data_IF_983345361201
#
_entry.id   IF_983345361201
#
_cell.length_a   1.000
_cell.length_b   1.000
_cell.length_c   1.000
_cell.angle_alpha   90.00
_cell.angle_beta   90.00
_cell.angle_gamma   90.00
#
_symmetry.space_group_name_H-M   'P 1'
#
loop_
_entity.id
_entity.type
_entity.pdbx_description
1 polymer ?
#
# COMPACT_ATOMS: atom_id res chain seq x y z
N UNK A 1 5.51 -5.09 -14.80
CA UNK A 1 4.72 -5.36 -13.64
C UNK A 1 5.61 -4.45 -12.57
N UNK A 2 4.61 -3.80 -11.57
CA UNK A 2 5.02 -3.39 -10.76
C UNK A 2 5.07 -4.04 -9.41
N UNK A 3 6.16 -3.70 -8.01
CA UNK A 3 5.90 -4.30 -6.95
C UNK A 3 6.94 -3.70 -6.07
N UNK A 4 5.93 -3.11 -4.81
CA UNK A 4 6.37 -2.67 -3.51
C UNK A 4 6.15 -3.26 -2.65
N UNK A 5 7.13 -3.12 -1.78
CA UNK A 5 7.30 -3.70 -0.55
C UNK A 5 7.57 -2.91 0.13
N UNK A 6 7.21 -2.34 1.50
CA UNK A 6 7.23 -1.31 2.60
C UNK A 6 7.34 -2.53 3.80
N UNK A 7 7.76 -1.78 4.60
CA UNK A 7 7.82 -2.16 6.15
C UNK A 7 8.11 -0.37 6.90
N UNK A 8 7.44 -0.24 7.45
CA UNK A 8 7.30 1.18 8.38
C UNK A 8 6.09 1.17 9.56
N UNK A 9 6.05 2.16 9.88
CA UNK A 9 5.18 2.30 10.82
C UNK A 9 4.47 3.38 10.34
N UNK A 10 2.95 3.24 10.85
CA UNK A 10 1.60 3.83 10.53
C UNK A 10 1.69 5.42 10.90
N UNK A 11 1.72 6.29 10.49
CA UNK A 11 2.50 7.80 11.05
C UNK A 11 0.35 8.07 11.42
N UNK A 12 -0.33 7.53 11.13
CA UNK A 12 -1.72 8.16 11.61
C UNK A 12 -2.88 6.89 11.57
N UNK A 13 -3.95 7.24 12.23
CA UNK A 13 -4.99 6.42 12.25
C UNK A 13 -5.43 6.31 10.80
N UNK A 14 -5.87 5.26 9.78
CA UNK A 14 -6.63 4.19 8.91
C UNK A 14 -7.61 5.35 8.43
N UNK A 15 -7.96 5.97 7.73
CA UNK A 15 -9.26 6.83 6.95
C UNK A 15 -9.83 6.41 6.11
N UNK A 16 -11.23 5.78 6.28
CA UNK A 16 -12.03 5.31 5.22
C UNK A 16 -12.74 6.19 4.31
N UNK A 17 -12.85 6.03 3.15
CA UNK A 17 -13.94 7.11 2.17
C UNK A 17 -15.01 6.03 1.39
N UNK A 18 -16.09 6.29 1.41
CA UNK A 18 -16.98 5.58 0.31
C UNK A 18 -17.27 6.31 -0.77
N UNK A 19 -17.07 5.34 -1.59
CA UNK A 19 -17.27 5.94 -3.16
C UNK A 19 -18.07 5.32 -3.51
N UNK A 20 -18.98 6.27 -4.44
CA UNK A 20 -20.15 6.11 -5.62
C UNK A 20 -20.72 4.79 -6.03
N UNK A 21 -19.19 3.90 -6.38
CA UNK A 21 -19.54 2.75 -7.12
C UNK A 21 -20.16 1.85 -5.92
N UNK A 22 -19.93 2.18 -4.56
CA UNK A 22 -20.22 1.41 -3.06
C UNK A 22 -18.63 0.42 -2.81
N UNK A 23 -17.67 0.84 -3.31
CA UNK A 23 -16.67 0.53 -3.21
C UNK A 23 -15.98 1.38 -1.87
N UNK A 24 -15.32 0.93 -0.70
CA UNK A 24 -14.51 1.67 0.30
C UNK A 24 -13.00 1.88 0.01
N UNK A 25 -12.23 3.02 -0.25
CA UNK A 25 -11.15 3.46 0.43
C UNK A 25 -10.36 3.24 1.79
N UNK A 26 -9.62 2.82 1.77
CA UNK A 26 -8.60 2.99 3.05
C UNK A 26 -7.53 3.96 2.63
N UNK A 27 -7.11 4.87 3.35
CA UNK A 27 -6.14 5.69 3.46
C UNK A 27 -5.07 5.51 4.60
N UNK A 28 -3.84 5.04 4.33
CA UNK A 28 -2.61 4.93 5.03
C UNK A 28 -2.16 6.03 4.79
N UNK A 29 -0.70 6.27 5.92
CA UNK A 29 0.38 6.69 5.55
C UNK A 29 1.78 5.90 6.23
N UNK A 30 2.77 5.74 5.72
CA UNK A 30 3.71 4.58 5.95
C UNK A 30 4.70 5.35 5.64
N UNK A 31 5.31 4.82 7.28
CA UNK A 31 6.80 5.88 7.69
C UNK A 31 7.89 5.39 7.51
N UNK A 32 8.77 5.06 6.18
CA UNK A 32 10.24 4.06 6.62
C UNK A 32 11.31 5.00 6.47
N UNK A 33 11.85 4.46 7.70
CA UNK A 33 13.38 4.49 8.00
C UNK A 33 14.07 4.12 6.81
N UNK A 34 15.64 4.90 6.11
CA UNK A 34 16.63 4.51 5.36
C UNK A 34 17.71 5.08 5.83
N UNK A 35 18.80 4.92 5.42
CA UNK A 35 20.27 5.27 5.43
C UNK A 35 20.21 7.01 5.29
N UNK A 36 19.59 6.69 4.05
CA UNK A 36 19.41 8.57 3.29
C UNK A 36 18.66 9.85 4.49
N UNK A 37 17.53 8.90 5.29
CA UNK A 37 16.13 9.69 5.75
C UNK A 37 15.06 8.43 6.12
N UNK A 38 14.21 9.36 6.80
CA UNK A 38 12.93 9.09 6.90
C UNK A 38 12.19 9.66 5.78
N UNK A 39 11.17 8.92 5.24
CA UNK A 39 10.15 9.11 4.25
C UNK A 39 8.95 8.36 4.44
N UNK A 40 7.87 9.19 3.88
CA UNK A 40 6.65 8.79 3.69
C UNK A 40 5.64 8.44 2.91
N UNK A 41 5.41 7.22 3.04
CA UNK A 41 4.42 7.22 1.21
C UNK A 41 2.64 6.92 1.68
N UNK A 42 2.71 7.44 1.11
CA UNK A 42 0.38 7.39 0.91
C UNK A 42 0.40 5.98 0.70
N UNK A 43 -0.54 5.58 0.71
CA UNK A 43 -1.04 4.04 0.77
C UNK A 43 -2.64 3.98 0.68
N UNK A 44 -2.99 3.35 -0.19
CA UNK A 44 -4.24 3.31 -0.49
C UNK A 44 -4.67 2.03 -0.55
N UNK A 45 -5.93 1.48 0.22
CA UNK A 45 -6.28 -0.19 -0.10
C UNK A 45 -7.60 0.05 -0.31
N UNK A 46 -8.05 -0.67 -1.58
CA UNK A 46 -9.55 -0.49 -2.04
C UNK A 46 -10.04 -1.87 -1.86
N UNK A 47 -11.40 -1.99 -1.03
CA UNK A 47 -12.46 -2.92 -0.96
C UNK A 47 -11.16 -4.14 -0.18
N UNK A 48 -10.78 -4.06 1.27
CA UNK A 48 -9.74 -5.11 2.02
C UNK A 48 -10.60 -6.33 2.16
N UNK A 49 -10.83 -7.26 2.59
CA UNK A 49 -11.53 -8.58 2.97
C UNK A 49 -12.03 -7.95 4.14
N UNK A 50 -11.68 -7.37 5.17
CA UNK A 50 -12.07 -6.47 6.00
C UNK A 50 -11.58 -5.23 6.68
N UNK A 51 -11.80 -4.11 7.47
CA UNK A 51 -11.31 -2.85 7.65
C UNK A 51 -10.12 -3.05 8.62
N UNK A 52 -8.77 -2.38 8.20
CA UNK A 52 -7.42 -2.74 8.82
C UNK A 52 -7.38 -2.96 9.96
N UNK A 53 -6.84 -3.56 10.83
CA UNK A 53 -6.44 -4.06 12.08
C UNK A 53 -5.33 -3.42 12.82
N UNK A 54 -5.44 -2.26 12.04
CA UNK A 54 -3.76 -1.44 12.78
C UNK A 54 -4.01 0.06 12.77
N UNK A 55 -3.55 0.42 13.89
CA UNK A 55 -3.44 1.53 13.80
C UNK A 55 -2.15 2.64 14.28
N UNK A 56 -2.23 3.47 14.42
CA UNK A 56 -1.12 4.53 14.44
C UNK A 56 -0.41 4.19 15.19
N UNK A 57 1.15 4.52 14.99
CA UNK A 57 2.17 3.73 16.01
C UNK A 57 2.22 2.22 15.38
N UNK A 58 1.79 1.35 14.86
CA UNK A 58 1.48 0.14 14.35
C UNK A 58 2.70 -0.32 13.16
N UNK A 59 3.80 -1.31 13.50
CA UNK A 59 4.65 -1.38 11.98
C UNK A 59 3.84 -2.38 11.46
N UNK A 60 4.10 -2.07 10.10
CA UNK A 60 3.42 -2.89 9.32
C UNK A 60 4.02 -3.16 7.81
N UNK A 61 3.76 -4.26 7.26
CA UNK A 61 4.30 -4.53 5.88
C UNK A 61 3.37 -4.56 4.52
N UNK A 62 3.68 -3.58 3.79
CA UNK A 62 3.05 -3.32 2.49
C UNK A 62 3.03 -3.62 1.88
N UNK A 63 2.41 -4.57 0.92
CA UNK A 63 2.82 -4.94 -0.43
C UNK A 63 1.62 -4.76 -1.31
N UNK A 64 2.04 -4.16 -2.66
CA UNK A 64 1.22 -3.24 -3.53
C UNK A 64 1.94 -2.90 -4.91
N UNK A 65 1.41 -2.29 -5.40
CA UNK A 65 2.25 -1.20 -6.72
C UNK A 65 2.75 0.00 -5.91
N UNK A 66 3.50 0.88 -7.12
CA UNK A 66 3.14 2.19 -7.36
C UNK A 66 1.89 2.62 -8.41
N UNK A 67 1.58 3.64 -8.33
CA UNK A 67 0.67 3.80 -9.08
C UNK A 67 0.44 5.78 -8.67
N UNK A 68 0.80 6.41 -10.53
CA UNK A 68 0.78 7.72 -9.90
C UNK A 68 -1.03 8.40 -10.43
N UNK A 69 -1.40 8.58 -9.53
CA UNK A 69 -2.78 9.26 -9.97
C UNK A 69 -2.68 10.87 -10.28
N UNK A 70 -3.92 11.11 -11.28
CA UNK A 70 -3.71 12.68 -11.99
C UNK A 70 -5.40 13.04 -11.46
N UNK A 71 -5.36 14.07 -10.78
CA UNK A 71 -6.71 14.78 -10.70
C UNK A 71 -6.81 16.28 -10.49
N UNK A 72 -7.67 16.86 -10.59
CA UNK A 72 -8.35 18.14 -10.99
C UNK A 72 -7.99 18.98 -9.33
N UNK A 73 -8.02 19.90 -8.81
CA UNK A 73 -8.25 20.25 -7.77
C UNK A 73 -7.58 21.63 -8.44
N UNK A 74 -8.94 23.17 -8.05
CA UNK A 74 -8.39 24.05 -7.79
C UNK A 74 -8.41 24.91 -9.58
N UNK A 75 -8.70 24.22 -10.32
CA UNK A 75 -8.83 24.11 -11.75
C UNK A 75 -7.54 23.90 -12.41
N UNK A 76 -6.78 23.59 -11.80
CA UNK A 76 -5.17 22.87 -11.92
C UNK A 76 -5.36 21.42 -12.19
N UNK A 77 -4.08 20.76 -12.86
CA UNK A 77 -4.37 19.44 -12.82
C UNK A 77 -2.99 19.01 -11.56
N UNK A 78 -3.29 18.21 -11.13
CA UNK A 78 -2.01 17.82 -9.96
C UNK A 78 -1.90 16.04 -10.49
N UNK A 79 -1.12 15.43 -9.53
CA UNK A 79 -0.94 14.51 -9.60
C UNK A 79 -0.40 13.78 -8.22
N UNK A 80 -0.74 12.62 -7.39
CA UNK A 80 0.22 11.93 -6.42
C UNK A 80 0.44 10.75 -6.41
N UNK A 81 1.47 10.61 -6.18
CA UNK A 81 2.26 8.99 -6.29
C UNK A 81 1.64 8.63 -5.09
N UNK A 82 1.37 7.63 -4.84
CA UNK A 82 0.95 6.45 -3.99
C UNK A 82 1.06 4.70 -3.99
N UNK A 83 0.86 4.30 -2.95
CA UNK A 83 1.20 2.55 -3.19
C UNK A 83 -0.38 1.96 -3.15
N UNK A 84 -0.77 1.43 -4.19
CA UNK A 84 -1.98 0.79 -4.09
C UNK A 84 -1.53 -0.84 -3.28
N UNK A 85 -2.16 -0.85 -2.32
CA UNK A 85 -1.76 -2.26 -1.32
C UNK A 85 -2.79 -3.45 -1.80
N UNK A 86 -2.25 -4.25 -2.43
CA UNK A 86 -2.99 -5.61 -2.41
C UNK A 86 -2.80 -6.52 -0.93
N UNK A 87 -1.99 -6.02 -0.18
CA UNK A 87 -1.57 -6.13 1.39
C UNK A 87 -1.30 -5.45 2.48
N UNK A 88 -2.21 -5.60 3.69
CA UNK A 88 -1.42 -4.76 4.95
C UNK A 88 -1.45 -5.57 5.95
N UNK A 89 -0.27 -6.04 6.86
CA UNK A 89 -0.16 -6.92 7.51
C UNK A 89 0.67 -6.34 8.74
N UNK A 90 0.19 -6.50 9.83
CA UNK A 90 1.22 -6.48 10.59
C UNK A 90 2.59 -6.94 10.75
N UNK A 91 3.53 -6.37 11.31
CA UNK A 91 4.67 -6.73 10.87
C UNK A 91 5.11 -7.87 11.92
N UNK A 92 4.41 -7.74 13.15
CA UNK A 92 4.47 -8.80 13.59
C UNK A 92 4.02 -10.34 13.35
N UNK A 93 3.14 -10.43 12.50
CA UNK A 93 2.52 -11.55 12.19
C UNK A 93 3.69 -12.16 10.90
N UNK A 94 4.50 -12.53 10.96
CA UNK A 94 5.63 -12.95 10.42
C UNK A 94 4.96 -14.08 9.15
N UNK A 95 4.45 -14.79 9.26
CA UNK A 95 3.62 -16.23 8.80
C UNK A 95 2.68 -15.46 7.62
N UNK A 96 2.34 -14.45 7.84
CA UNK A 96 1.56 -13.86 7.02
C UNK A 96 2.05 -12.32 5.97
N UNK A 97 3.33 -12.05 6.63
CA UNK A 97 4.09 -11.08 5.88
C UNK A 97 5.05 -12.02 5.23
N UNK A 98 5.71 -13.25 5.07
CA UNK A 98 6.14 -14.33 4.14
C UNK A 98 5.06 -14.71 3.22
N UNK A 99 3.92 -14.73 3.59
CA UNK A 99 3.01 -15.01 2.38
C UNK A 99 2.53 -13.99 1.60
N UNK A 100 2.36 -12.90 1.93
CA UNK A 100 2.54 -11.41 1.01
C UNK A 100 3.37 -11.26 0.15
N UNK A 101 4.64 -11.46 0.90
CA UNK A 101 6.14 -10.96 -0.63
C UNK A 101 5.88 -12.42 -0.92
N UNK A 102 5.73 -13.80 -0.51
CA UNK A 102 5.98 -14.95 -1.37
C UNK A 102 4.69 -14.73 -2.71
N UNK A 103 3.19 -14.34 -2.52
CA UNK A 103 2.45 -13.91 -3.53
C UNK A 103 3.14 -12.67 -4.57
N UNK A 104 3.31 -11.92 -4.45
CA UNK A 104 3.96 -10.92 -4.92
C UNK A 104 5.44 -10.88 -5.85
N UNK A 105 6.42 -12.45 -4.75
CA UNK A 105 7.61 -12.48 -6.13
C UNK A 105 6.94 -13.61 -7.23
N UNK A 106 5.84 -14.55 -6.64
CA UNK A 106 5.18 -15.56 -7.98
C UNK A 106 4.58 -15.07 -8.78
N UNK A 107 4.03 -13.56 -8.42
CA UNK A 107 3.06 -13.03 -9.62
C UNK A 107 4.54 -12.39 -10.35
N UNK A 108 5.36 -11.70 -9.90
CA UNK A 108 6.88 -11.28 -10.77
C UNK A 108 6.82 -12.08 -11.67
N UNK A 109 7.38 -12.97 -11.21
CA UNK A 109 8.20 -14.32 -11.61
C UNK A 109 6.96 -14.69 -12.38
N UNK A 110 5.81 -15.30 -12.15
CA UNK A 110 5.25 -15.47 -13.69
C UNK A 110 4.69 -14.75 -14.83
N UNK A 111 4.93 -13.27 -14.54
CA UNK A 111 4.74 -12.74 -15.58
C UNK A 111 5.53 -12.42 -16.67
N UNK A 112 7.02 -12.38 -15.76
CA UNK A 112 8.49 -12.06 -16.15
C UNK A 112 8.43 -13.98 -17.16
N UNK A 113 8.12 -14.45 -16.96
CA UNK A 113 7.93 -16.57 -17.98
C UNK A 113 6.87 -15.83 -18.76
N UNK A 114 5.81 -15.55 -18.63
CA UNK A 114 4.29 -15.20 -19.28
C UNK A 114 5.27 -14.35 -20.96
N UNK A 115 5.98 -13.57 -20.58
CA UNK A 115 6.08 -11.80 -21.36
C UNK A 115 7.68 -13.08 -22.49
N UNK A 116 7.92 -14.09 -21.74
CA UNK A 116 9.00 -14.85 -22.75
C UNK A 116 8.29 -15.73 -23.92
#
# INVERSE_FOLDING_TARGET
MNVVVLRGTLSSEPVDRHLASGSTIWSLEVTTRTPEGTFSAPVAWLDPPHPPRVAAGDEVVVVGQVRRRFFRAGGVTQSRTEVVAAAVVPAKRAAEVRKAIARARNALADEAVGAA
#
